data_IF_964267447336
#
_entry.id   IF_964267447336
#
_cell.length_a   1.000
_cell.length_b   1.000
_cell.length_c   1.000
_cell.angle_alpha   90.00
_cell.angle_beta   90.00
_cell.angle_gamma   90.00
#
_symmetry.space_group_name_H-M   'P 1'
#
loop_
_entity.id
_entity.type
_entity.pdbx_description
1 polymer ?
#
# COMPACT_ATOMS: atom_id res chain seq x y z
N UNK A 1 10.28 4.61 -8.30
CA UNK A 1 9.61 3.84 -9.40
C UNK A 1 10.05 3.67 -10.65
N UNK A 2 10.88 4.66 -10.85
CA UNK A 2 11.27 4.29 -12.47
C UNK A 2 12.10 2.97 -12.47
N UNK A 3 12.68 2.57 -11.33
CA UNK A 3 13.83 1.73 -11.07
C UNK A 3 12.71 0.44 -11.37
N UNK A 4 11.70 0.12 -10.53
CA UNK A 4 10.63 -0.74 -10.61
C UNK A 4 10.16 -1.29 -11.90
N UNK A 5 9.54 -0.14 -12.60
CA UNK A 5 9.04 -0.14 -13.87
C UNK A 5 10.29 -1.30 -14.63
N UNK A 6 11.47 -0.25 -14.72
CA UNK A 6 12.82 -0.97 -15.63
C UNK A 6 12.50 -2.37 -15.65
N UNK A 7 12.64 -3.06 -13.91
CA UNK A 7 12.75 -4.18 -13.99
C UNK A 7 11.71 -5.25 -13.95
N UNK A 8 10.18 -4.53 -14.23
CA UNK A 8 9.22 -5.28 -14.75
C UNK A 8 8.97 -5.26 -16.10
N UNK A 9 9.81 -4.40 -17.41
CA UNK A 9 9.77 -4.06 -18.65
C UNK A 9 10.96 -5.12 -18.95
N UNK A 10 12.09 -5.24 -18.48
CA UNK A 10 12.91 -6.34 -18.74
C UNK A 10 13.08 -7.83 -18.74
N UNK A 11 11.76 -7.75 -17.19
CA UNK A 11 11.64 -9.09 -17.55
C UNK A 11 10.73 -9.77 -18.65
N UNK A 12 9.50 -8.79 -18.67
CA UNK A 12 8.41 -8.86 -19.56
C UNK A 12 8.75 -9.12 -21.04
N UNK A 13 10.15 -8.40 -21.49
CA UNK A 13 10.57 -7.93 -22.66
C UNK A 13 11.71 -9.76 -22.78
N UNK A 14 11.72 -10.42 -21.85
CA UNK A 14 12.59 -11.54 -22.10
C UNK A 14 11.68 -12.87 -21.82
N UNK A 15 11.02 -12.81 -20.85
CA UNK A 15 9.88 -13.68 -20.48
C UNK A 15 8.77 -13.13 -20.52
N UNK A 16 7.28 -13.63 -20.39
CA UNK A 16 5.65 -14.19 -20.38
C UNK A 16 5.84 -13.87 -19.01
N UNK A 17 5.36 -12.82 -18.34
CA UNK A 17 5.41 -12.29 -17.09
C UNK A 17 4.12 -13.10 -16.43
N UNK A 18 3.84 -13.94 -15.56
CA UNK A 18 2.98 -15.08 -15.20
C UNK A 18 2.10 -13.83 -13.87
N UNK A 19 3.38 -13.02 -13.28
CA UNK A 19 3.23 -12.45 -11.91
C UNK A 19 3.95 -11.19 -11.79
N UNK A 20 3.28 -10.14 -11.34
CA UNK A 20 4.04 -8.93 -11.12
C UNK A 20 2.91 -7.82 -10.61
N UNK A 21 3.11 -6.91 -9.44
CA UNK A 21 2.66 -6.36 -8.85
C UNK A 21 3.51 -5.22 -8.23
N UNK A 22 2.54 -4.02 -8.10
CA UNK A 22 3.66 -2.89 -7.71
C UNK A 22 2.83 -1.84 -7.28
N UNK A 23 2.63 -2.00 -5.94
CA UNK A 23 2.46 -0.79 -4.88
C UNK A 23 2.35 0.45 -4.66
N UNK A 24 1.74 1.37 -4.63
CA UNK A 24 1.86 2.41 -4.16
C UNK A 24 0.96 3.21 -3.51
N UNK A 25 1.08 4.38 -2.58
CA UNK A 25 0.00 4.88 -2.16
C UNK A 25 -0.56 5.79 -3.53
N UNK A 26 -2.29 6.41 -3.26
CA UNK A 26 -3.01 6.80 -4.34
C UNK A 26 -2.12 8.60 -4.46
N UNK A 27 -1.88 8.64 -5.73
CA UNK A 27 -1.54 9.82 -6.08
C UNK A 27 -1.28 9.98 -7.83
N UNK A 28 -0.01 10.75 -8.12
CA UNK A 28 0.37 11.23 -9.55
C UNK A 28 0.51 9.56 -10.97
N UNK A 29 0.61 9.10 -10.08
CA UNK A 29 0.63 7.59 -10.66
C UNK A 29 -0.08 6.96 -11.48
N UNK A 30 -1.38 7.28 -11.61
CA UNK A 30 -2.32 7.01 -11.99
C UNK A 30 -2.81 8.25 -13.07
N UNK A 31 -1.78 8.74 -13.49
CA UNK A 31 -2.13 9.85 -14.81
C UNK A 31 -0.91 9.07 -15.77
N UNK A 32 0.37 7.78 -15.15
CA UNK A 32 0.94 7.49 -16.11
C UNK A 32 0.84 5.97 -16.59
N UNK A 33 0.24 5.29 -14.98
CA UNK A 33 -0.19 4.14 -15.66
C UNK A 33 -1.23 3.45 -15.58
N UNK A 34 -2.09 4.71 -16.16
CA UNK A 34 -3.61 4.73 -16.00
C UNK A 34 -4.35 4.11 -14.46
N UNK A 35 -5.56 3.22 -14.88
CA UNK A 35 -6.36 2.73 -13.96
C UNK A 35 -5.26 1.81 -12.89
N UNK A 36 -5.38 1.80 -11.57
CA UNK A 36 -5.04 0.51 -11.10
C UNK A 36 -5.69 -0.93 -11.01
N UNK A 37 -5.31 -1.87 -10.67
CA UNK A 37 -6.44 -3.03 -10.74
C UNK A 37 -6.51 -3.32 -9.47
N UNK A 38 -6.11 -2.83 -8.15
CA UNK A 38 -7.17 -2.84 -7.09
C UNK A 38 -6.39 -1.76 -6.13
N UNK A 39 -7.61 -0.84 -5.63
CA UNK A 39 -7.26 -0.06 -4.53
C UNK A 39 -7.65 -0.52 -3.44
N UNK A 40 -6.95 -0.12 -2.01
CA UNK A 40 -7.25 -0.74 -1.00
C UNK A 40 -7.30 0.50 -0.04
N UNK A 41 -7.72 0.46 0.86
CA UNK A 41 -7.25 1.25 2.33
C UNK A 41 -6.97 0.14 3.43
N UNK A 42 -5.52 0.39 4.34
CA UNK A 42 -4.89 -0.53 4.88
C UNK A 42 -6.04 -1.55 6.39
N UNK A 43 -7.14 -0.50 6.91
CA UNK A 43 -7.65 -1.21 7.55
C UNK A 43 -8.72 -2.24 7.14
N UNK A 44 -8.90 -2.43 5.93
CA UNK A 44 -9.50 -3.48 5.50
C UNK A 44 -9.19 -4.82 5.06
N UNK A 45 -7.52 -4.89 5.61
CA UNK A 45 -6.94 -5.90 6.43
C UNK A 45 -6.32 -5.73 8.04
N UNK A 46 -7.05 -4.66 8.79
CA UNK A 46 -6.83 -5.15 9.90
C UNK A 46 -6.03 -3.93 10.44
N UNK A 47 -5.21 -3.06 9.79
CA UNK A 47 -4.25 -2.12 10.03
C UNK A 47 -5.24 -0.38 10.67
N UNK A 48 -4.89 -0.05 11.29
CA UNK A 48 -5.79 1.12 11.83
C UNK A 48 -5.47 2.73 10.79
N UNK A 49 -4.56 2.09 9.16
CA UNK A 49 -4.62 3.66 8.60
C UNK A 49 -5.49 3.43 7.74
N UNK A 50 -5.43 4.78 7.16
CA UNK A 50 -6.98 4.86 6.13
C UNK A 50 -6.39 5.58 4.10
N UNK A 51 -4.82 5.48 4.65
CA UNK A 51 -4.44 5.70 3.39
C UNK A 51 -5.08 4.83 2.29
N UNK A 52 -5.38 5.43 0.95
CA UNK A 52 -5.95 4.20 -0.09
C UNK A 52 -4.31 4.05 -1.18
N UNK A 53 -4.36 3.32 -1.64
CA UNK A 53 -3.21 2.45 -1.89
C UNK A 53 -3.31 2.22 -3.26
N UNK A 54 -3.03 1.85 -4.00
CA UNK A 54 -3.26 1.36 -5.60
C UNK A 54 -1.96 0.57 -5.78
N UNK A 55 -2.74 -0.89 -6.36
CA UNK A 55 -1.57 -1.82 -7.25
C UNK A 55 -2.04 -2.25 -8.68
N UNK A 56 -1.13 -2.24 -9.12
CA UNK A 56 -0.96 -2.62 -10.78
C UNK A 56 -0.68 -4.02 -10.84
N UNK A 57 -0.81 -4.61 -11.79
CA UNK A 57 0.33 -5.89 -11.81
C UNK A 57 -0.86 -7.05 -12.52
N UNK A 58 -0.50 -8.29 -12.47
CA UNK A 58 -1.08 -9.48 -13.18
C UNK A 58 -1.07 -10.75 -11.07
N UNK A 59 -2.11 -10.30 -10.61
CA UNK A 59 -2.28 -11.08 -9.49
C UNK A 59 -3.92 -11.01 -9.17
N UNK A 60 -4.23 -11.69 -8.45
CA UNK A 60 -5.35 -12.18 -7.65
C UNK A 60 -5.78 -11.08 -6.58
N UNK A 61 -6.82 -10.67 -6.69
CA UNK A 61 -7.52 -9.12 -5.14
C UNK A 61 -7.81 -10.07 -4.39
N UNK A 62 -6.75 -9.70 -3.27
CA UNK A 62 -6.95 -10.36 -1.63
C UNK A 62 -8.52 -10.04 -1.33
N UNK A 63 -9.12 -10.67 -0.05
CA UNK A 63 -10.33 -10.34 -0.06
C UNK A 63 -10.10 -9.68 1.00
N UNK A 64 -10.98 -8.83 1.37
CA UNK A 64 -10.65 -7.70 2.97
C UNK A 64 -11.09 -8.41 3.72
N UNK A 65 -10.38 -8.60 4.97
CA UNK A 65 -10.81 -9.08 6.37
C UNK A 65 -11.36 -8.17 7.16
N UNK A 66 -11.44 -6.78 7.07
CA UNK A 66 -12.69 -6.40 7.74
C UNK A 66 -13.66 -5.63 6.71
N UNK A 67 -14.93 -5.59 7.04
CA UNK A 67 -15.95 -5.31 5.95
C UNK A 67 -16.47 -3.52 6.16
N UNK A 68 -16.11 -3.23 7.99
CA UNK A 68 -16.76 -2.33 7.73
C UNK A 68 -15.54 -1.48 8.66
N UNK A 69 -15.43 -0.24 8.01
CA UNK A 69 -14.33 0.95 8.54
C UNK A 69 -14.54 1.23 10.04
N UNK A 70 -13.67 0.89 10.70
CA UNK A 70 -13.81 1.85 12.21
C UNK A 70 -14.05 2.84 12.61
N UNK A 71 -14.78 3.16 13.66
CA UNK A 71 -14.77 4.56 13.88
C UNK A 71 -13.87 5.04 14.29
N UNK A 72 -13.46 6.38 14.52
CA UNK A 72 -12.38 7.11 15.42
C UNK A 72 -10.80 7.12 14.21
N UNK A 73 -10.91 6.69 13.52
CA UNK A 73 -9.63 6.54 12.37
C UNK A 73 -8.88 8.15 12.06
N UNK A 74 -9.90 8.82 11.71
CA UNK A 74 -10.04 10.41 11.34
C UNK A 74 -9.91 11.15 12.67
N UNK A 75 -9.77 12.79 12.19
CA UNK A 75 -9.60 13.74 13.39
C UNK A 75 -9.97 15.17 12.54
N UNK A 76 -10.78 15.42 12.37
CA UNK A 76 -10.98 16.56 11.75
C UNK A 76 -10.22 18.05 12.67
N UNK A 77 -9.91 18.51 12.10
CA UNK A 77 -9.32 20.25 12.68
C UNK A 77 -10.56 21.07 12.52
N UNK A 78 -10.00 21.99 13.37
CA UNK A 78 -10.63 23.51 12.93
C UNK A 78 -10.11 24.09 11.54
N UNK A 79 -9.17 24.08 11.11
CA UNK A 79 -9.36 24.96 9.92
C UNK A 79 -9.55 23.90 8.74
N UNK A 80 -10.37 22.73 8.56
CA UNK A 80 -11.31 22.29 7.99
C UNK A 80 -10.51 20.47 7.10
N UNK A 81 -9.19 20.70 7.84
CA UNK A 81 -8.46 19.14 7.34
C UNK A 81 -8.84 18.19 8.32
N UNK A 82 -8.72 17.24 7.22
CA UNK A 82 -9.32 15.89 8.40
C UNK A 82 -7.54 14.85 7.98
N UNK A 83 -6.97 14.47 9.09
CA UNK A 83 -5.80 13.55 9.23
C UNK A 83 -6.39 12.07 9.81
N UNK A 84 -5.76 11.38 9.21
CA UNK A 84 -5.23 10.16 9.95
C UNK A 84 -4.70 9.77 11.47
N UNK A 85 -5.78 9.54 12.59
CA UNK A 85 -4.68 9.94 13.81
C UNK A 85 -3.62 8.93 13.93
N UNK A 86 -3.22 7.81 13.36
CA UNK A 86 -2.25 6.75 13.54
C UNK A 86 -1.42 6.99 12.53
N UNK A 87 -1.00 8.19 11.80
CA UNK A 87 -0.25 8.59 10.66
C UNK A 87 0.89 9.86 11.39
N UNK A 88 0.58 10.71 12.98
CA UNK A 88 0.95 11.28 13.90
C UNK A 88 2.64 10.60 13.92
N UNK A 89 2.21 9.29 14.57
CA UNK A 89 3.52 8.77 15.70
C UNK A 89 3.51 7.39 14.09
N UNK A 90 4.65 7.78 13.26
CA UNK A 90 4.95 6.13 12.24
C UNK A 90 5.80 5.63 13.39
N UNK A 91 5.85 4.96 14.19
CA UNK A 91 6.94 4.14 15.08
C UNK A 91 7.53 2.73 13.64
N UNK A 92 8.99 3.44 13.82
CA UNK A 92 9.44 1.71 12.97
C UNK A 92 9.37 0.93 13.82
N UNK A 93 9.02 -0.29 13.13
CA UNK A 93 8.37 -1.48 13.62
C UNK A 93 10.23 -1.92 13.82
N UNK A 94 9.89 -2.92 14.75
CA UNK A 94 11.47 -3.43 15.43
C UNK A 94 12.39 -4.39 14.38
N UNK A 95 11.64 -4.92 13.09
CA UNK A 95 12.07 -6.02 12.38
C UNK A 95 13.08 -4.75 11.31
N UNK A 96 12.89 -3.35 11.22
CA UNK A 96 13.39 -2.82 10.82
C UNK A 96 14.43 -1.16 11.53
N UNK A 97 14.24 -1.33 12.94
CA UNK A 97 15.20 -0.95 13.70
C UNK A 97 16.28 -1.18 13.83
N UNK A 98 17.20 0.40 13.79
CA UNK A 98 18.50 0.57 13.41
C UNK A 98 18.96 0.72 11.82
N UNK A 99 18.16 1.09 10.97
CA UNK A 99 18.13 0.87 9.82
C UNK A 99 18.27 2.18 9.51
N UNK A 100 17.72 3.28 9.96
CA UNK A 100 18.03 4.73 10.22
C UNK A 100 17.07 5.35 9.18
N UNK A 101 15.55 4.27 9.11
CA UNK A 101 14.61 4.46 8.11
C UNK A 101 14.09 6.04 8.31
N UNK A 102 13.92 7.15 7.20
CA UNK A 102 13.67 8.42 7.51
C UNK A 102 11.52 8.07 7.73
N UNK A 103 11.16 9.18 8.11
CA UNK A 103 9.92 8.89 8.59
C UNK A 103 9.33 8.42 6.98
N UNK A 104 9.49 9.11 5.93
CA UNK A 104 8.75 8.63 4.69
C UNK A 104 9.19 7.10 4.50
N UNK A 105 10.02 6.85 4.56
CA UNK A 105 10.05 5.29 4.56
C UNK A 105 9.75 4.05 5.58
N UNK A 106 9.36 4.45 6.59
CA UNK A 106 8.60 4.19 7.69
C UNK A 106 7.15 4.12 7.53
N UNK A 107 6.75 5.08 6.68
CA UNK A 107 5.07 5.23 6.39
C UNK A 107 4.74 4.16 5.07
N UNK A 108 6.07 4.21 4.33
CA UNK A 108 6.09 3.23 2.81
C UNK A 108 5.68 2.14 3.45
N UNK A 109 6.18 1.51 4.80
CA UNK A 109 6.11 -0.22 5.11
C UNK A 109 4.32 -0.61 4.28
N UNK A 110 4.39 -1.60 3.86
CA UNK A 110 3.10 -2.31 3.46
C UNK A 110 3.15 -2.88 4.99
N UNK A 111 1.40 -2.83 5.07
CA UNK A 111 0.91 -3.43 6.56
C UNK A 111 1.45 -4.73 6.58
N UNK A 112 1.54 -5.67 7.49
CA UNK A 112 1.41 -6.77 7.80
C UNK A 112 0.11 -7.79 7.34
N UNK A 113 -0.98 -7.17 7.94
CA UNK A 113 -2.71 -7.88 7.30
C UNK A 113 -2.96 -8.00 5.99
N UNK A 114 -2.28 -6.62 5.13
CA UNK A 114 -2.61 -7.20 3.99
C UNK A 114 -1.40 -7.71 3.29
N UNK A 115 -0.43 -7.57 3.12
CA UNK A 115 0.78 -8.63 2.98
C UNK A 115 0.68 -9.67 2.98
N UNK A 116 -0.11 -10.24 4.08
CA UNK A 116 -0.41 -11.94 3.86
C UNK A 116 -1.98 -12.22 3.61
N UNK A 117 -2.69 -11.60 3.48
CA UNK A 117 -3.96 -11.53 2.77
C UNK A 117 -3.92 -11.61 1.05
N UNK A 118 -2.75 -10.98 0.70
CA UNK A 118 -1.99 -10.52 -0.68
C UNK A 118 -1.57 -11.98 -0.69
N UNK A 119 -0.38 -12.14 -0.03
CA UNK A 119 0.07 -13.18 -0.39
C UNK A 119 -0.61 -14.71 -0.35
N UNK A 120 -1.92 -14.94 0.36
CA UNK A 120 -2.83 -15.83 0.39
C UNK A 120 -3.45 -16.10 -0.73
N UNK A 121 -3.78 -14.73 -1.33
CA UNK A 121 -4.17 -14.96 -2.54
C UNK A 121 -3.97 -15.48 -3.87
N UNK A 122 -1.94 -15.19 -3.68
CA UNK A 122 -1.20 -15.79 -4.88
C UNK A 122 -0.75 -16.64 -4.57
N UNK A 123 -0.57 -17.19 -3.65
CA UNK A 123 0.05 -18.64 -3.32
C UNK A 123 0.04 -19.75 -4.83
#
# INVERSE_FOLDING_TARGET
MQACLNIIWQCRIHTKLAFWALENPVGFMRQFMGRPHYTFEHWQFGDMQIKPTDIWGYFKEPAATVKVKPQGLTKRYANGRTNCKHWCNANCPEEYKGMGLTRAAIRAITPPGFANAFYKANK
#
